data_IF_419918743682
#
_entry.id   IF_419918743682
#
_cell.length_a   1.000
_cell.length_b   1.000
_cell.length_c   1.000
_cell.angle_alpha   90.00
_cell.angle_beta   90.00
_cell.angle_gamma   90.00
#
_symmetry.space_group_name_H-M   'P 1'
#
loop_
_entity.id
_entity.type
_entity.pdbx_description
1 polymer ?
#
# COMPACT_ATOMS: atom_id res chain seq x y z
N UNK A 1 -10.62 -10.47 -13.63
CA UNK A 1 -9.79 -10.01 -12.45
C UNK A 1 -9.45 -8.62 -12.63
N UNK A 2 -10.40 -7.52 -11.32
CA UNK A 2 -10.52 -6.16 -11.33
C UNK A 2 -9.79 -5.50 -11.14
N UNK A 3 -8.99 -4.85 -12.27
CA UNK A 3 -7.58 -3.62 -12.56
C UNK A 3 -8.73 -2.56 -11.68
N UNK A 4 -7.92 -2.31 -10.39
CA UNK A 4 -8.71 -0.89 -9.99
C UNK A 4 -8.36 0.21 -10.37
N UNK A 5 -9.76 0.98 -10.95
CA UNK A 5 -9.99 1.84 -10.35
C UNK A 5 -11.51 2.16 -10.69
N UNK A 6 -12.72 2.17 -9.30
CA UNK A 6 -13.86 2.87 -9.36
C UNK A 6 -13.81 3.79 -8.45
N UNK A 7 -13.95 5.11 -8.90
CA UNK A 7 -14.12 6.65 -8.15
C UNK A 7 -15.46 6.26 -9.10
N UNK A 8 -16.34 6.68 -7.37
CA UNK A 8 -17.70 7.47 -8.15
C UNK A 8 -17.40 8.40 -7.06
N UNK A 9 -17.40 9.78 -7.81
CA UNK A 9 -17.13 10.99 -7.24
C UNK A 9 -15.81 11.35 -6.60
N UNK A 10 -14.42 10.33 -7.03
CA UNK A 10 -13.29 10.63 -6.73
C UNK A 10 -12.85 9.99 -5.29
N UNK A 11 -14.00 9.32 -4.82
CA UNK A 11 -14.12 8.18 -3.38
C UNK A 11 -13.79 6.77 -3.98
N UNK A 12 -12.61 6.31 -3.31
CA UNK A 12 -12.24 4.73 -3.97
C UNK A 12 -13.45 4.32 -2.68
N UNK A 13 -14.37 3.16 -3.47
CA UNK A 13 -14.89 2.38 -1.97
C UNK A 13 -14.45 1.15 -1.48
N UNK A 14 -13.13 0.69 -1.80
CA UNK A 14 -13.06 -0.38 -1.40
C UNK A 14 -11.09 -0.41 -1.84
N UNK A 15 -10.28 0.23 -1.08
CA UNK A 15 -9.34 0.52 -1.15
C UNK A 15 -8.00 -0.76 -1.01
N UNK A 16 -7.40 -0.76 -2.27
CA UNK A 16 -6.03 -2.21 -1.66
C UNK A 16 -5.51 -1.56 -0.61
N UNK A 17 -4.92 -2.00 0.81
CA UNK A 17 -4.55 -1.97 1.61
C UNK A 17 -3.48 -2.95 1.88
N UNK A 18 -2.43 -2.85 2.72
CA UNK A 18 -1.67 -3.69 3.96
C UNK A 18 -1.22 -3.89 5.14
N UNK A 19 -1.00 -5.05 5.91
CA UNK A 19 -1.18 -5.05 7.38
C UNK A 19 0.00 -4.35 7.48
N UNK A 20 0.14 -3.58 8.89
CA UNK A 20 1.42 -2.86 9.64
C UNK A 20 2.65 -4.62 9.64
N UNK A 21 2.69 -5.51 9.16
CA UNK A 21 3.44 -6.37 9.16
C UNK A 21 4.04 -6.84 7.79
N UNK A 22 3.63 -5.83 6.78
CA UNK A 22 4.00 -6.30 5.42
C UNK A 22 5.38 -5.75 4.96
N UNK A 23 6.37 -6.16 4.57
CA UNK A 23 7.48 -5.17 3.97
C UNK A 23 7.55 -4.73 2.69
N UNK A 24 8.73 -3.95 2.43
CA UNK A 24 9.19 -3.18 1.13
C UNK A 24 8.58 -3.65 -0.35
N UNK A 25 8.82 -4.93 -0.20
CA UNK A 25 8.80 -5.98 -0.97
C UNK A 25 7.39 -6.06 -1.72
N UNK A 26 6.56 -6.23 -0.53
CA UNK A 26 4.97 -6.48 -0.96
C UNK A 26 4.52 -5.01 -1.09
N UNK A 27 4.79 -4.23 -0.79
CA UNK A 27 3.90 -2.76 -1.52
C UNK A 27 4.64 -2.58 -2.58
N UNK A 28 5.54 -2.84 -2.93
CA UNK A 28 6.60 -2.78 -4.72
C UNK A 28 5.29 -3.45 -5.30
N UNK A 29 5.12 -4.77 -5.15
CA UNK A 29 4.41 -5.77 -5.83
C UNK A 29 3.14 -5.30 -6.33
N UNK A 30 2.07 -4.98 -4.92
CA UNK A 30 0.66 -4.89 -4.92
C UNK A 30 0.56 -2.80 -5.71
N UNK A 31 1.47 -1.91 -5.92
CA UNK A 31 1.52 -1.08 -6.65
C UNK A 31 1.72 -1.15 -8.09
N UNK A 32 2.63 -2.20 -8.27
CA UNK A 32 2.88 -2.58 -9.80
C UNK A 32 1.58 -3.54 -10.18
N UNK A 33 0.95 -4.65 -9.60
CA UNK A 33 -0.39 -5.25 -10.10
C UNK A 33 -1.54 -4.15 -10.04
N UNK A 34 -1.64 -3.48 -9.10
CA UNK A 34 -2.66 -2.80 -9.30
C UNK A 34 -2.74 -1.17 -9.71
N UNK A 35 -1.10 -1.33 -10.34
CA UNK A 35 -0.98 0.54 -10.82
C UNK A 35 -1.65 1.69 -10.16
N UNK A 36 -1.14 1.38 -8.32
CA UNK A 36 -1.31 2.24 -7.51
C UNK A 36 -0.49 3.24 -6.77
N UNK A 37 -0.49 4.44 -6.60
CA UNK A 37 0.94 5.04 -6.63
C UNK A 37 0.97 5.11 -4.35
N UNK A 38 0.08 4.67 -3.63
CA UNK A 38 -0.13 4.70 -2.90
C UNK A 38 -1.03 3.75 -2.25
N UNK A 39 -0.53 2.92 -0.79
CA UNK A 39 -1.16 1.72 -0.06
C UNK A 39 -1.30 2.04 1.20
N UNK A 40 -2.41 2.63 1.57
CA UNK A 40 -2.89 2.67 3.34
C UNK A 40 -1.97 1.24 4.24
N UNK A 41 -1.48 1.39 5.23
CA UNK A 41 -1.30 0.54 5.99
C UNK A 41 -2.51 0.59 7.26
N UNK A 42 -2.92 -0.77 7.33
CA UNK A 42 -3.94 -0.61 8.36
C UNK A 42 -3.35 -1.72 9.79
N UNK A 43 -3.79 -1.82 10.40
CA UNK A 43 -4.01 -2.90 11.92
C UNK A 43 -4.49 -4.11 11.79
N UNK A 44 -4.77 -4.72 12.29
CA UNK A 44 -5.68 -6.32 12.33
C UNK A 44 -6.95 -5.71 13.27
N UNK A 45 -7.07 -4.49 13.71
CA UNK A 45 -8.17 -3.86 14.61
C UNK A 45 -9.53 -3.20 12.95
N UNK A 46 -8.77 -3.23 11.81
CA UNK A 46 -8.73 -2.14 10.96
C UNK A 46 -8.50 -0.30 11.05
N UNK A 47 -7.56 -0.53 12.20
CA UNK A 47 -6.91 1.29 12.46
C UNK A 47 -6.19 1.48 11.87
N UNK A 48 -6.49 2.21 10.50
CA UNK A 48 -5.27 3.44 9.65
C UNK A 48 -4.37 3.69 10.38
N UNK A 49 -2.87 3.10 10.04
CA UNK A 49 -1.54 3.27 10.62
C UNK A 49 -0.53 4.45 9.88
N UNK A 50 -1.18 4.38 8.41
CA UNK A 50 -0.65 5.40 7.79
C UNK A 50 -0.54 4.84 6.25
N UNK A 51 0.32 5.59 5.17
CA UNK A 51 0.49 5.78 4.08
C UNK A 51 1.59 5.17 3.35
N UNK A 52 1.95 4.28 2.46
CA UNK A 52 2.96 4.50 2.34
C UNK A 52 2.75 4.65 0.50
N UNK A 53 3.61 5.63 -0.11
CA UNK A 53 3.66 5.47 -1.43
C UNK A 53 4.69 5.26 -2.43
N UNK A 54 4.52 5.41 -3.72
CA UNK A 54 5.96 4.75 -4.51
C UNK A 54 7.16 5.46 -4.24
N UNK A 55 7.11 7.00 -3.79
CA UNK A 55 8.38 8.30 -3.60
C UNK A 55 9.03 7.58 -2.28
N UNK A 56 8.27 6.62 -1.23
CA UNK A 56 9.08 6.15 -0.39
C UNK A 56 9.67 5.49 -0.53
N UNK A 57 9.05 4.42 -1.32
CA UNK A 57 9.88 3.15 -2.07
C UNK A 57 10.75 3.22 -2.95
N UNK A 58 11.17 4.26 -3.14
CA UNK A 58 11.81 4.50 -4.16
C UNK A 58 13.69 4.76 -3.89
N UNK A 59 13.72 4.72 -2.58
CA UNK A 59 15.09 5.29 -2.04
C UNK A 59 15.34 4.15 -1.19
N UNK A 60 14.46 2.71 -0.95
CA UNK A 60 14.48 1.83 -0.40
C UNK A 60 15.14 0.95 -0.91
N UNK A 61 16.24 0.64 -0.65
CA UNK A 61 17.47 -0.85 -1.15
C UNK A 61 17.03 -2.20 -0.24
N UNK A 62 16.31 -1.90 0.63
CA UNK A 62 16.17 -3.06 1.56
C UNK A 62 14.89 -3.72 1.29
N UNK A 63 14.72 -5.02 0.69
CA UNK A 63 13.41 -5.28 0.70
C UNK A 63 12.77 -6.07 1.44
N UNK A 64 13.21 -6.58 2.52
CA UNK A 64 12.87 -7.01 3.88
C UNK A 64 12.70 -5.79 5.19
N UNK A 65 12.33 -4.80 4.67
CA UNK A 65 12.05 -4.11 5.58
C UNK A 65 10.87 -3.93 6.16
N UNK A 66 10.15 -4.03 7.67
CA UNK A 66 8.81 -3.72 8.00
C UNK A 66 8.54 -1.79 7.77
N UNK A 67 7.14 -2.29 6.69
CA UNK A 67 6.75 -0.87 6.56
C UNK A 67 6.09 0.21 7.54
N UNK A 68 5.97 -0.53 8.85
CA UNK A 68 5.81 0.14 10.01
C UNK A 68 7.20 0.74 10.86
N UNK A 69 8.28 0.37 9.90
CA UNK A 69 9.34 1.03 11.39
C UNK A 69 10.12 2.20 10.38
N UNK A 70 9.37 2.64 9.26
CA UNK A 70 10.24 3.85 8.27
C UNK A 70 9.81 5.37 9.27
#
# INVERSE_FOLDING_TARGET
MRRVKRAESGMIIDPVTLPVTAVVSDAKKYMAEYSIGGIPIVAEDGTLKGIVTNRDLRFDIMANVPLAKS
#
